data_IF_923440034766
#
_entry.id   IF_923440034766
#
_cell.length_a   1.000
_cell.length_b   1.000
_cell.length_c   1.000
_cell.angle_alpha   90.00
_cell.angle_beta   90.00
_cell.angle_gamma   90.00
#
_symmetry.space_group_name_H-M   'P 1'
#
loop_
_entity.id
_entity.type
_entity.pdbx_description
1 polymer ?
#
# COMPACT_ATOMS: atom_id res chain seq x y z
N UNK A 1 12.73 19.22 -6.90
CA UNK A 1 13.27 18.65 -5.63
C UNK A 1 12.79 19.53 -4.33
N UNK A 2 12.66 19.44 -3.20
CA UNK A 2 11.86 20.30 -1.81
C UNK A 2 12.80 19.80 -1.13
N UNK A 3 13.40 21.06 -0.43
CA UNK A 3 14.25 20.83 1.09
C UNK A 3 13.08 20.63 2.18
N UNK A 4 13.16 19.73 3.03
CA UNK A 4 13.17 19.17 4.04
C UNK A 4 14.04 19.50 5.40
N UNK A 5 13.70 21.27 5.96
CA UNK A 5 14.11 21.68 6.97
C UNK A 5 13.44 21.03 8.42
N UNK A 6 14.40 20.74 8.87
CA UNK A 6 14.37 19.85 10.15
C UNK A 6 15.10 20.38 11.38
N UNK A 7 15.06 20.01 12.92
CA UNK A 7 15.92 20.08 13.92
C UNK A 7 16.83 19.88 13.87
N UNK A 8 17.00 18.14 13.32
CA UNK A 8 18.13 17.35 12.69
C UNK A 8 18.91 17.90 11.44
N UNK A 9 18.55 18.78 10.58
CA UNK A 9 19.63 19.17 9.15
C UNK A 9 18.38 19.48 8.28
N UNK A 10 18.97 19.52 6.90
CA UNK A 10 18.17 19.93 6.39
C UNK A 10 18.26 18.82 5.02
N UNK A 11 17.18 18.31 4.43
CA UNK A 11 16.83 16.84 3.62
C UNK A 11 16.69 17.57 1.99
N UNK A 12 16.73 16.45 0.94
CA UNK A 12 16.55 16.66 -0.53
C UNK A 12 15.34 15.67 -0.43
N UNK A 13 14.07 15.89 -0.72
CA UNK A 13 13.09 14.83 -0.81
C UNK A 13 12.62 15.41 -1.61
N UNK A 14 12.50 13.91 -2.41
CA UNK A 14 11.37 13.68 -3.45
C UNK A 14 10.06 12.65 -3.28
N UNK A 15 9.03 12.95 -4.14
CA UNK A 15 8.39 12.00 -4.15
C UNK A 15 8.05 10.92 -5.24
N UNK A 16 7.93 9.74 -4.86
CA UNK A 16 7.42 8.48 -5.52
C UNK A 16 6.40 7.91 -5.90
N UNK A 17 5.79 7.87 -6.88
CA UNK A 17 6.51 8.04 -8.11
C UNK A 17 6.24 10.22 -8.35
N UNK A 18 7.20 10.74 -9.70
CA UNK A 18 7.24 11.43 -9.35
C UNK A 18 6.02 12.35 -9.86
N UNK A 19 5.44 13.20 -9.37
CA UNK A 19 4.03 14.24 -9.99
C UNK A 19 4.52 15.61 -10.92
N UNK A 20 3.75 15.99 -11.74
CA UNK A 20 3.85 16.96 -12.20
C UNK A 20 3.50 18.41 -11.29
N UNK A 21 2.89 18.11 -10.08
CA UNK A 21 2.97 19.48 -9.04
C UNK A 21 3.49 19.23 -8.22
N UNK A 22 4.05 20.57 -8.89
CA UNK A 22 5.50 21.08 -7.47
C UNK A 22 5.04 21.33 -5.90
N UNK A 23 3.97 21.40 -5.93
CA UNK A 23 3.23 22.11 -4.75
C UNK A 23 3.09 20.59 -3.55
N UNK A 24 2.96 19.70 -4.21
CA UNK A 24 2.99 18.22 -3.39
C UNK A 24 4.24 17.79 -2.88
N UNK A 25 4.54 18.39 -1.65
CA UNK A 25 6.03 17.78 -1.12
C UNK A 25 5.78 15.96 -0.56
N UNK A 26 7.00 16.04 -0.15
CA UNK A 26 7.44 14.38 -0.04
C UNK A 26 6.91 14.19 1.52
N UNK A 27 6.86 15.23 2.15
CA UNK A 27 6.60 15.16 3.80
C UNK A 27 5.32 16.06 4.44
N UNK A 28 4.78 15.76 5.06
CA UNK A 28 3.84 16.58 5.72
C UNK A 28 3.72 17.25 7.02
N UNK A 29 3.02 17.91 7.72
CA UNK A 29 3.53 18.59 8.73
C UNK A 29 3.35 17.66 10.04
N UNK A 30 2.61 16.38 10.36
CA UNK A 30 2.86 15.23 11.19
C UNK A 30 4.59 14.92 11.56
N UNK A 31 5.09 14.61 9.60
CA UNK A 31 6.86 14.16 9.93
C UNK A 31 7.47 15.36 10.70
N UNK A 32 6.96 16.93 10.26
CA UNK A 32 7.65 17.89 10.89
C UNK A 32 7.63 18.34 12.43
N UNK A 33 6.30 17.76 12.61
CA UNK A 33 5.96 17.78 14.19
C UNK A 33 6.70 16.80 15.23
N UNK A 34 6.81 15.89 14.48
CA UNK A 34 7.53 14.17 15.11
C UNK A 34 8.59 14.55 15.43
N UNK A 35 9.75 15.37 14.54
CA UNK A 35 11.32 15.61 14.68
C UNK A 35 11.35 16.78 15.81
N UNK A 36 10.43 18.09 15.89
CA UNK A 36 10.05 18.90 16.51
C UNK A 36 10.15 18.11 17.90
N UNK A 37 8.99 17.09 17.76
CA UNK A 37 8.93 17.00 19.28
C UNK A 37 9.64 15.72 19.84
N UNK A 38 10.58 14.71 19.26
CA UNK A 38 12.01 14.31 19.52
C UNK A 38 12.78 15.01 20.45
N UNK A 39 13.35 16.68 19.35
CA UNK A 39 14.58 17.02 19.76
C UNK A 39 13.97 17.77 21.11
N UNK A 40 12.73 17.81 21.39
CA UNK A 40 12.09 18.21 22.77
C UNK A 40 12.59 17.73 24.18
N UNK A 41 12.14 16.12 23.65
CA UNK A 41 12.30 14.94 24.28
C UNK A 41 13.83 14.83 25.18
N UNK A 42 14.50 15.26 23.69
CA UNK A 42 15.94 14.63 24.19
C UNK A 42 16.81 16.01 24.96
N UNK A 43 16.23 17.07 24.80
CA UNK A 43 16.42 18.60 25.29
C UNK A 43 15.51 18.08 27.39
N UNK A 44 14.70 17.41 27.28
CA UNK A 44 14.30 17.28 28.19
C UNK A 44 14.86 15.99 29.34
N UNK A 45 15.84 15.22 28.30
CA UNK A 45 16.60 13.87 28.93
C UNK A 45 15.39 13.15 28.96
N UNK A 46 14.10 13.01 28.40
CA UNK A 46 13.03 12.00 28.36
C UNK A 46 13.39 10.95 27.71
N UNK A 47 13.91 11.57 26.68
CA UNK A 47 14.56 10.96 25.46
C UNK A 47 16.16 10.61 25.00
N UNK A 48 16.64 9.63 25.40
CA UNK A 48 18.63 9.18 25.15
C UNK A 48 18.25 7.96 23.80
N UNK A 49 18.71 8.51 22.62
CA UNK A 49 18.87 7.73 21.63
C UNK A 49 20.37 7.42 21.31
N UNK A 50 20.98 6.62 21.92
CA UNK A 50 22.31 5.83 22.09
C UNK A 50 22.60 4.84 20.70
N UNK A 51 23.80 4.80 19.98
CA UNK A 51 23.82 3.62 19.46
C UNK A 51 23.36 2.49 19.35
N UNK A 52 22.61 2.36 20.53
CA UNK A 52 22.34 0.74 20.51
C UNK A 52 20.57 0.82 20.79
N UNK A 53 20.25 2.19 20.48
CA UNK A 53 18.98 2.18 21.00
C UNK A 53 18.17 1.68 19.36
N UNK A 54 17.17 0.57 19.84
CA UNK A 54 16.32 0.26 18.62
C UNK A 54 15.20 1.58 18.23
N UNK A 55 15.37 1.53 17.07
CA UNK A 55 14.20 2.78 16.15
C UNK A 55 13.27 1.94 15.23
N UNK A 56 12.17 2.02 15.77
CA UNK A 56 10.80 1.38 14.61
C UNK A 56 10.18 2.76 14.17
N UNK A 57 9.90 2.91 12.70
CA UNK A 57 9.16 4.38 11.66
C UNK A 57 8.25 2.80 11.01
N UNK A 58 6.86 3.37 11.05
CA UNK A 58 5.90 2.10 10.47
C UNK A 58 5.39 3.34 9.73
N UNK A 59 4.82 3.04 7.97
CA UNK A 59 4.41 3.90 7.08
C UNK A 59 4.75 5.45 6.56
N UNK A 60 6.40 5.37 6.54
CA UNK A 60 7.39 6.80 6.12
C UNK A 60 6.87 6.78 4.83
N UNK A 61 5.73 6.99 4.33
CA UNK A 61 5.62 7.06 2.89
C UNK A 61 6.66 7.85 1.80
N UNK A 62 7.51 8.23 2.01
CA UNK A 62 8.80 9.04 1.48
C UNK A 62 9.80 9.23 1.94
N UNK A 63 10.21 8.68 3.20
CA UNK A 63 11.51 8.48 3.99
C UNK A 63 11.72 9.52 4.61
N UNK A 64 10.74 10.75 4.53
CA UNK A 64 10.97 11.70 5.52
C UNK A 64 11.79 11.62 6.97
N UNK A 65 11.05 10.53 7.57
CA UNK A 65 11.38 10.08 8.58
C UNK A 65 12.73 9.43 8.93
N UNK A 66 12.75 8.51 8.46
CA UNK A 66 13.71 7.41 8.31
C UNK A 66 15.15 8.37 7.42
N UNK A 67 15.37 9.36 6.59
CA UNK A 67 16.13 10.05 5.99
C UNK A 67 16.67 10.90 7.30
N UNK A 68 15.72 11.45 8.12
CA UNK A 68 16.28 12.27 9.20
C UNK A 68 16.96 12.22 10.10
N UNK A 69 16.02 10.61 10.62
CA UNK A 69 16.70 9.64 12.17
C UNK A 69 18.19 8.57 11.11
N UNK A 70 18.17 8.83 9.56
CA UNK A 70 19.34 7.93 9.70
C UNK A 70 20.27 7.39 10.48
N UNK A 71 21.08 8.37 11.05
CA UNK A 71 22.02 7.99 11.97
C UNK A 71 21.80 7.08 12.99
N UNK A 72 20.43 7.17 13.76
CA UNK A 72 20.43 6.36 14.67
C UNK A 72 19.72 4.46 13.80
N UNK A 73 20.03 4.64 12.63
CA UNK A 73 19.45 2.73 12.07
C UNK A 73 18.77 2.58 12.41
N UNK A 74 17.27 3.30 11.75
CA UNK A 74 16.03 2.66 12.29
C UNK A 74 15.76 1.32 11.37
N UNK A 75 14.78 0.71 11.93
CA UNK A 75 13.62 -0.49 11.17
C UNK A 75 12.81 0.54 10.59
N UNK A 76 12.59 0.35 9.54
CA UNK A 76 11.47 0.78 8.67
C UNK A 76 10.84 -0.17 8.03
N UNK A 77 9.50 0.30 8.25
CA UNK A 77 8.34 -0.86 8.13
C UNK A 77 7.03 -0.77 6.88
N UNK A 78 6.74 -1.04 6.48
CA UNK A 78 5.48 -0.45 5.14
C UNK A 78 5.23 -1.62 4.19
N UNK A 79 4.02 -1.60 3.93
CA UNK A 79 3.06 -2.19 3.33
C UNK A 79 3.55 -1.95 1.48
N UNK A 80 4.14 -0.80 1.58
CA UNK A 80 3.93 0.15 -0.08
C UNK A 80 5.55 -0.41 -1.02
N UNK A 81 5.54 -0.99 -1.68
CA UNK A 81 6.50 -1.14 -2.41
C UNK A 81 6.92 0.71 -3.45
N UNK A 82 6.02 1.59 -3.74
CA UNK A 82 6.04 2.87 -4.00
C UNK A 82 6.76 3.28 -2.75
N UNK A 83 6.37 3.32 -1.39
CA UNK A 83 7.25 3.92 -0.15
C UNK A 83 8.48 3.36 -0.13
N UNK A 84 8.74 1.88 -0.44
CA UNK A 84 10.03 1.30 -0.38
C UNK A 84 11.01 2.20 -1.61
N UNK A 85 10.67 2.13 -2.35
CA UNK A 85 11.10 2.72 -4.09
C UNK A 85 11.53 4.59 -3.56
N UNK A 86 10.57 4.87 -2.70
CA UNK A 86 11.08 6.55 -2.77
C UNK A 86 11.74 6.70 -1.14
N UNK A 87 11.70 5.63 -0.54
CA UNK A 87 12.84 5.82 0.74
C UNK A 87 14.07 5.23 -0.04
N UNK A 88 14.25 4.59 -0.74
CA UNK A 88 15.91 4.47 -1.18
C UNK A 88 16.32 5.17 -2.43
N UNK A 89 15.46 6.42 -2.80
CA UNK A 89 15.92 7.21 -3.59
C UNK A 89 16.28 8.32 -2.86
N UNK A 90 15.37 8.25 -1.74
CA UNK A 90 15.87 9.83 -0.69
C UNK A 90 17.09 9.80 -0.03
N UNK A 91 17.35 8.29 0.76
CA UNK A 91 18.47 8.47 0.62
C UNK A 91 19.98 8.21 0.23
N UNK A 92 20.16 8.00 -1.24
CA UNK A 92 20.51 8.27 -2.33
C UNK A 92 21.25 9.68 -2.27
N UNK A 93 20.04 10.12 -2.48
CA UNK A 93 19.76 11.51 -2.98
C UNK A 93 20.50 12.85 -1.95
N UNK A 94 20.34 12.15 -0.23
CA UNK A 94 21.23 12.73 0.58
C UNK A 94 22.47 12.29 0.94
N UNK A 95 22.89 11.00 -0.22
CA UNK A 95 24.18 10.38 0.38
C UNK A 95 24.36 9.89 1.69
N UNK A 96 23.01 9.25 2.31
CA UNK A 96 23.09 7.98 3.28
C UNK A 96 23.10 6.59 2.46
N UNK A 97 24.39 6.08 3.69
CA UNK A 97 24.29 4.77 3.21
C UNK A 97 23.26 3.94 3.74
N UNK A 98 22.73 3.08 2.47
CA UNK A 98 21.93 2.56 2.57
C UNK A 98 21.87 1.48 3.92
N UNK A 99 22.92 1.18 4.46
CA UNK A 99 23.13 -0.29 5.71
C UNK A 99 22.56 1.04 6.34
N UNK A 100 22.66 2.11 6.92
CA UNK A 100 21.58 2.81 7.80
C UNK A 100 20.18 2.56 8.27
N UNK A 101 19.65 2.12 7.13
CA UNK A 101 18.68 1.82 7.17
C UNK A 101 17.81 0.57 6.97
N UNK A 102 17.24 -0.34 7.82
CA UNK A 102 16.23 -1.39 7.97
C UNK A 102 15.40 -1.22 7.10
N UNK A 103 15.56 -1.37 6.18
CA UNK A 103 13.98 -1.71 5.55
C UNK A 103 13.15 -3.00 5.27
N UNK A 104 12.07 -2.76 5.98
CA UNK A 104 11.30 -4.42 5.89
C UNK A 104 9.54 -4.16 5.25
N UNK A 105 9.17 -5.00 5.04
CA UNK A 105 7.49 -5.24 4.66
C UNK A 105 6.98 -5.35 5.98
N UNK A 106 5.89 -5.27 5.89
CA UNK A 106 4.68 -5.24 6.48
C UNK A 106 4.53 -6.94 6.99
N UNK A 107 4.68 -8.40 6.44
CA UNK A 107 4.86 -9.12 6.64
C UNK A 107 5.92 -9.89 7.03
N UNK A 108 7.30 -9.52 7.20
CA UNK A 108 8.32 -9.87 8.11
C UNK A 108 8.56 -9.54 9.66
N UNK A 109 8.95 -10.50 9.87
CA UNK A 109 8.98 -10.42 11.43
C UNK A 109 9.93 -9.38 12.00
N UNK A 110 9.22 -8.77 12.90
CA UNK A 110 10.22 -7.39 13.49
C UNK A 110 11.05 -8.71 15.30
N UNK A 111 11.76 -7.55 15.48
CA UNK A 111 12.72 -8.36 16.35
C UNK A 111 13.22 -7.61 17.44
N UNK A 112 13.53 -8.13 18.27
CA UNK A 112 13.64 -7.51 19.82
C UNK A 112 12.59 -6.47 20.26
N UNK A 113 13.35 -5.53 21.37
CA UNK A 113 12.24 -4.57 22.03
C UNK A 113 12.89 -3.19 21.46
N UNK A 114 12.11 -2.33 21.04
CA UNK A 114 12.44 -0.97 20.40
C UNK A 114 12.21 -0.16 21.44
N UNK A 115 13.31 0.85 21.54
CA UNK A 115 12.53 2.45 22.53
C UNK A 115 12.45 2.78 22.16
N UNK A 116 12.26 3.48 20.57
CA UNK A 116 11.17 4.35 20.25
C UNK A 116 10.22 3.96 19.28
N UNK A 117 9.15 4.05 18.87
CA UNK A 117 8.43 3.45 17.79
C UNK A 117 7.44 4.60 17.26
N UNK A 118 7.58 5.24 16.13
CA UNK A 118 6.91 5.99 15.73
C UNK A 118 5.80 5.52 14.51
N UNK A 119 4.78 5.76 14.19
CA UNK A 119 3.86 5.56 13.46
C UNK A 119 3.18 6.61 12.55
N UNK A 120 3.46 7.06 11.48
CA UNK A 120 2.46 7.44 10.80
C UNK A 120 1.16 6.59 10.34
N UNK A 121 0.55 7.08 11.41
CA UNK A 121 -1.01 6.83 11.31
C UNK A 121 -1.85 6.59 9.90
N UNK A 122 -2.09 5.13 9.69
CA UNK A 122 -3.08 4.80 8.10
C UNK A 122 -4.04 5.31 8.12
N UNK A 123 -4.55 5.82 6.71
CA UNK A 123 -6.04 5.83 6.77
C UNK A 123 -6.66 4.47 7.24
N UNK A 124 -5.97 3.80 6.61
CA UNK A 124 -7.09 1.73 7.00
C UNK A 124 -7.26 1.78 8.24
N UNK A 125 -7.78 1.75 9.39
CA UNK A 125 -7.92 1.40 10.23
C UNK A 125 -7.45 0.05 11.13
N UNK A 126 -7.60 -0.94 10.03
CA UNK A 126 -7.51 -2.73 9.87
C UNK A 126 -5.91 -2.29 9.72
N UNK A 127 -5.62 -1.73 8.94
CA UNK A 127 -3.86 -2.09 9.10
C UNK A 127 -3.21 -1.10 11.00
N UNK A 128 -3.79 -0.11 10.66
CA UNK A 128 -3.43 0.10 12.22
C UNK A 128 -3.44 -0.98 13.18
N UNK A 129 -4.57 -1.28 13.17
CA UNK A 129 -5.02 -2.45 14.04
C UNK A 129 -4.06 -3.61 14.09
N UNK A 130 -3.72 -3.87 12.96
CA UNK A 130 -2.74 -5.00 12.49
C UNK A 130 -1.30 -4.67 13.64
N UNK A 131 -1.21 -3.38 12.83
CA UNK A 131 0.81 -2.87 13.23
C UNK A 131 0.63 -2.62 14.74
N UNK A 132 -0.64 -2.37 14.95
CA UNK A 132 -0.42 -2.21 16.74
C UNK A 132 -0.13 -3.65 17.51
N UNK A 133 -0.89 -4.51 17.04
CA UNK A 133 -0.44 -5.77 17.62
C UNK A 133 0.57 -6.37 17.11
N UNK A 134 1.29 -6.09 16.14
CA UNK A 134 2.45 -6.81 16.05
C UNK A 134 3.65 -6.06 16.85
N UNK A 135 3.24 -4.41 16.66
CA UNK A 135 4.45 -3.86 17.52
C UNK A 135 4.22 -3.82 19.00
N UNK A 136 3.39 -4.40 19.66
CA UNK A 136 3.10 -4.59 21.15
C UNK A 136 3.42 -5.94 21.86
N UNK A 137 4.04 -6.93 21.30
CA UNK A 137 4.88 -7.87 20.97
C UNK A 137 6.57 -7.47 20.96
N UNK A 138 6.85 -6.35 20.88
CA UNK A 138 8.39 -5.47 20.47
C UNK A 138 8.04 -4.23 21.70
N UNK A 139 7.15 -4.13 22.31
CA UNK A 139 7.48 -2.90 23.21
C UNK A 139 7.61 -3.02 24.63
N UNK A 140 8.24 -2.51 25.41
CA UNK A 140 8.58 -2.81 27.29
C UNK A 140 7.73 -1.39 27.70
N UNK A 141 7.58 -1.27 28.78
CA UNK A 141 7.71 -0.14 29.65
C UNK A 141 8.09 1.23 29.57
N UNK A 142 9.19 0.95 28.87
CA UNK A 142 10.26 1.93 28.33
C UNK A 142 9.84 2.89 27.17
N UNK A 143 9.40 2.02 26.32
CA UNK A 143 9.49 2.27 24.64
C UNK A 143 8.40 3.14 24.77
N UNK A 144 8.80 4.34 24.10
CA UNK A 144 8.08 5.75 23.77
C UNK A 144 7.90 5.14 22.57
N UNK A 145 6.04 5.18 22.58
CA UNK A 145 5.23 5.36 20.86
C UNK A 145 4.66 6.38 20.94
N UNK A 146 4.91 6.81 19.04
CA UNK A 146 4.14 7.79 19.22
C UNK A 146 3.65 7.99 17.55
N UNK A 147 2.26 7.85 17.66
CA UNK A 147 1.60 7.73 16.43
C UNK A 147 1.39 9.38 15.89
N UNK A 148 1.63 9.93 14.29
CA UNK A 148 1.49 11.09 13.84
C UNK A 148 0.61 11.07 12.24
N UNK A 149 -0.16 12.16 12.55
CA UNK A 149 -1.36 12.23 11.51
C UNK A 149 -1.38 13.78 11.04
N UNK A 150 -2.04 14.05 10.07
CA UNK A 150 -2.85 15.28 10.12
C UNK A 150 -3.96 14.99 10.75
N UNK A 151 -4.64 16.60 11.42
CA UNK A 151 -5.47 16.02 12.53
C UNK A 151 -6.69 15.88 11.72
N UNK A 152 -7.20 15.71 10.85
CA UNK A 152 -8.09 15.24 10.07
C UNK A 152 -8.47 13.37 10.11
N UNK A 153 -7.34 12.90 10.47
CA UNK A 153 -7.29 11.40 9.79
C UNK A 153 -7.25 10.67 11.36
N UNK A 154 -6.82 11.87 12.41
CA UNK A 154 -6.68 11.17 13.87
C UNK A 154 -8.52 11.28 14.60
N UNK A 155 -9.04 9.94 14.23
CA UNK A 155 -10.21 10.20 14.85
C UNK A 155 -10.42 9.51 16.64
N UNK A 156 -11.67 9.39 16.52
CA UNK A 156 -12.02 8.45 18.06
C UNK A 156 -11.78 6.78 18.08
N UNK A 157 -12.20 6.56 16.68
CA UNK A 157 -11.81 5.26 16.58
C UNK A 157 -10.42 5.18 16.50
N UNK A 158 -9.39 5.88 15.94
CA UNK A 158 -7.87 5.69 15.95
C UNK A 158 -7.27 5.94 17.34
N UNK A 159 -8.14 6.59 18.14
CA UNK A 159 -7.41 6.46 19.17
C UNK A 159 -7.73 5.03 20.60
N UNK A 160 -8.87 4.84 20.24
CA UNK A 160 -9.66 3.19 20.71
C UNK A 160 -9.04 2.01 20.03
N UNK A 161 -8.34 1.94 18.98
CA UNK A 161 -7.22 1.09 18.80
C UNK A 161 -6.13 0.91 19.45
N UNK A 162 -5.20 2.02 19.72
CA UNK A 162 -4.48 2.39 20.57
C UNK A 162 -4.46 1.87 21.95
N UNK A 163 -5.48 2.60 22.72
CA UNK A 163 -6.08 2.26 23.75
C UNK A 163 -6.40 0.94 23.99
N UNK A 164 -7.22 0.14 23.14
CA UNK A 164 -7.35 -1.41 23.36
C UNK A 164 -6.09 -2.25 23.44
N UNK A 165 -4.92 -2.10 22.45
CA UNK A 165 -4.36 -3.01 21.81
C UNK A 165 -2.86 -2.30 22.65
N UNK A 166 -2.15 -1.18 23.31
CA UNK A 166 -1.44 -0.73 23.65
C UNK A 166 -1.63 -0.55 25.12
N UNK A 167 -2.55 0.74 25.11
CA UNK A 167 -2.51 1.02 26.50
C UNK A 167 -3.01 2.60 26.82
N UNK A 168 -2.87 3.24 28.48
CA UNK A 168 -3.44 4.62 28.04
C UNK A 168 -2.83 5.25 26.85
N UNK A 169 -3.88 6.47 26.22
CA UNK A 169 -3.54 7.04 25.40
C UNK A 169 -3.86 8.61 25.33
N UNK A 170 -3.04 9.54 24.78
CA UNK A 170 -3.37 11.10 25.19
C UNK A 170 -3.05 11.66 24.00
N UNK A 171 -2.75 12.90 23.63
CA UNK A 171 -3.00 13.08 22.07
C UNK A 171 -2.33 15.09 22.62
N UNK A 172 -1.25 15.23 21.50
CA UNK A 172 -0.90 16.57 21.55
C UNK A 172 -1.80 17.86 21.44
N UNK A 173 -1.26 18.94 21.23
CA UNK A 173 -2.54 19.65 20.72
C UNK A 173 -2.11 19.64 19.01
N UNK A 174 -3.16 20.53 18.48
CA UNK A 174 -2.78 20.66 16.94
C UNK A 174 -1.98 21.39 16.70
N UNK A 175 -0.82 21.03 15.74
CA UNK A 175 0.23 21.91 15.47
C UNK A 175 0.34 21.73 13.29
N UNK A 176 0.28 23.00 13.01
CA UNK A 176 -0.32 23.15 11.38
C UNK A 176 -0.47 21.98 11.01
N UNK A 177 -1.99 21.56 11.73
CA UNK A 177 -3.29 20.80 10.79
C UNK A 177 -2.33 19.10 11.28
N UNK A 178 -1.23 18.94 11.80
CA UNK A 178 -0.71 18.12 12.58
C UNK A 178 -1.01 17.63 13.42
N UNK A 179 -0.99 16.49 14.31
CA UNK A 179 -1.30 16.00 16.00
C UNK A 179 -0.35 14.86 16.38
N UNK A 180 -0.15 14.65 17.16
CA UNK A 180 0.59 13.41 17.73
C UNK A 180 -0.34 12.60 18.60
N UNK A 181 0.23 11.48 19.04
CA UNK A 181 -0.75 10.38 19.62
C UNK A 181 0.38 9.66 20.13
N UNK A 182 0.41 9.83 21.80
CA UNK A 182 1.25 9.07 23.01
C UNK A 182 0.81 7.76 23.07
N UNK A 183 1.04 7.16 23.22
CA UNK A 183 0.67 5.44 24.00
C UNK A 183 1.80 5.02 24.65
N UNK A 184 1.08 4.24 25.54
CA UNK A 184 1.98 3.89 26.68
C UNK A 184 1.78 2.19 27.07
N UNK A 185 2.39 1.69 26.79
CA UNK A 185 2.23 -0.24 26.99
C UNK A 185 1.63 0.02 28.47
N UNK A 186 0.13 -0.85 28.15
CA UNK A 186 0.02 -1.92 29.43
C UNK A 186 0.17 -2.96 29.29
N UNK A 187 1.11 -3.83 30.39
CA UNK A 187 1.28 -5.13 30.13
C UNK A 187 -0.10 -5.69 30.89
N UNK A 188 -0.47 -5.06 31.33
CA UNK A 188 -2.04 -5.93 31.77
C UNK A 188 -3.09 -6.40 30.86
N UNK A 189 -3.30 -5.38 29.54
CA UNK A 189 -4.37 -5.73 28.40
C UNK A 189 -3.62 -7.18 27.86
N UNK A 190 -5.09 -7.69 27.39
CA UNK A 190 -5.04 -8.52 26.76
C UNK A 190 -6.03 -8.79 25.37
N UNK A 191 -5.37 -7.74 24.72
CA UNK A 191 -6.29 -7.34 23.33
C UNK A 191 -6.31 -8.75 22.28
N UNK A 192 -6.07 -9.99 22.57
CA UNK A 192 -5.38 -10.88 21.99
C UNK A 192 -4.82 -11.03 20.98
N UNK A 193 -4.87 -12.17 19.56
CA UNK A 193 -3.90 -12.07 18.56
C UNK A 193 -4.83 -10.74 17.31
N UNK A 194 -4.04 -10.35 16.56
CA UNK A 194 -4.54 -9.79 15.28
C UNK A 194 -5.55 -10.39 14.72
N UNK A 195 -6.22 -9.58 14.15
CA UNK A 195 -7.53 -10.65 13.32
C UNK A 195 -7.21 -10.72 12.42
N UNK A 196 -6.40 -10.49 11.81
CA UNK A 196 -6.08 -10.90 10.22
C UNK A 196 -4.94 -11.89 9.65
N UNK A 197 -4.64 -12.64 8.59
CA UNK A 197 -5.90 -12.45 8.18
C UNK A 197 -7.22 -12.58 8.03
N UNK A 198 -8.26 -11.18 7.64
CA UNK A 198 -9.44 -11.77 7.86
C UNK A 198 -10.18 -12.91 6.70
N UNK A 199 -10.90 -13.37 6.50
CA UNK A 199 -11.68 -13.76 5.46
C UNK A 199 -12.93 -13.50 5.66
N UNK A 200 -13.66 -13.19 4.11
CA UNK A 200 -15.12 -13.22 3.63
C UNK A 200 -15.23 -14.25 2.70
N UNK A 201 -17.01 -15.05 2.58
CA UNK A 201 -17.12 -15.23 1.90
C UNK A 201 -17.83 -14.82 0.38
N UNK A 202 -17.17 -15.51 -0.51
CA UNK A 202 -17.85 -14.42 -1.91
C UNK A 202 -19.16 -15.19 -2.33
N UNK A 203 -20.16 -14.37 -2.24
CA UNK A 203 -21.64 -14.78 -2.55
C UNK A 203 -22.09 -15.55 -4.02
N UNK A 204 -21.39 -15.24 -4.82
CA UNK A 204 -21.28 -15.69 -6.27
C UNK A 204 -20.73 -17.05 -6.35
N UNK A 205 -19.68 -17.85 -5.55
CA UNK A 205 -19.31 -18.98 -5.76
C UNK A 205 -19.32 -19.72 -4.32
N UNK A 206 -19.16 -19.38 -3.27
CA UNK A 206 -19.38 -19.72 -1.87
C UNK A 206 -18.08 -19.82 -0.86
N UNK A 207 -16.81 -19.50 -2.24
CA UNK A 207 -15.39 -19.01 -1.82
C UNK A 207 -14.92 -18.54 -0.71
N UNK A 208 -14.43 -18.92 0.24
CA UNK A 208 -13.75 -18.28 0.82
C UNK A 208 -12.30 -17.70 0.40
N UNK A 209 -12.42 -16.04 0.77
CA UNK A 209 -11.41 -15.18 0.69
C UNK A 209 -10.53 -14.94 1.52
N UNK A 210 -9.11 -15.22 2.02
CA UNK A 210 -8.16 -14.50 3.13
C UNK A 210 -7.61 -12.98 2.48
N UNK A 211 -7.28 -12.56 3.65
CA UNK A 211 -7.24 -10.67 3.39
C UNK A 211 -6.09 -10.63 4.33
N UNK A 212 -4.92 -9.48 4.28
CA UNK A 212 -4.18 -8.98 4.87
C UNK A 212 -5.32 -7.53 5.29
N UNK A 213 -4.50 -6.88 6.29
CA UNK A 213 -5.23 -5.76 7.01
C UNK A 213 -5.03 -4.83 5.94
N UNK A 214 -4.45 -4.92 5.08
CA UNK A 214 -4.77 -3.37 4.02
C UNK A 214 -5.38 -3.44 2.68
N UNK A 215 -5.37 -4.72 2.44
CA UNK A 215 -5.93 -5.13 1.43
C UNK A 215 -7.59 -4.37 0.91
N UNK A 216 -7.74 -3.92 -0.01
CA UNK A 216 -8.84 -3.43 -0.73
C UNK A 216 -10.13 -4.36 -0.62
N UNK A 217 -11.21 -3.77 -0.12
CA UNK A 217 -12.42 -4.51 -0.06
C UNK A 217 -12.34 -5.70 1.22
N UNK A 218 -11.68 -6.47 2.06
CA UNK A 218 -11.03 -6.64 2.55
C UNK A 218 -12.05 -8.02 3.32
N UNK A 219 -14.05 -7.10 3.08
CA UNK A 219 -14.69 -7.61 3.91
C UNK A 219 -16.00 -7.83 3.02
N UNK A 220 -15.58 -7.99 1.97
CA UNK A 220 -16.78 -8.16 0.85
C UNK A 220 -16.26 -8.00 -0.41
N UNK A 221 -16.64 -8.58 -1.83
CA UNK A 221 -16.34 -8.71 -3.09
C UNK A 221 -16.43 -7.02 -3.24
N UNK A 222 -15.69 -6.12 -4.12
CA UNK A 222 -15.79 -4.68 -4.19
C UNK A 222 -17.04 -5.06 -5.64
N UNK A 223 -17.78 -3.74 -5.79
CA UNK A 223 -18.85 -3.78 -6.64
C UNK A 223 -18.13 -3.93 -8.12
N UNK A 224 -17.38 -3.30 -8.18
CA UNK A 224 -16.51 -3.07 -9.77
C UNK A 224 -15.85 -4.56 -9.87
N UNK A 225 -15.23 -5.33 -9.26
CA UNK A 225 -14.78 -6.29 -9.33
C UNK A 225 -15.59 -7.72 -10.02
N UNK A 226 -17.17 -7.63 -8.75
CA UNK A 226 -18.10 -8.13 -8.96
C UNK A 226 -18.51 -8.29 -10.21
N UNK A 227 -18.90 -6.76 -11.06
CA UNK A 227 -19.04 -6.33 -12.66
C UNK A 227 -18.08 -6.82 -13.37
N UNK A 228 -16.96 -6.35 -13.55
CA UNK A 228 -15.99 -7.15 -14.10
C UNK A 228 -15.93 -9.25 -14.19
N UNK A 229 -16.13 -9.97 -12.81
CA UNK A 229 -15.94 -10.93 -12.87
C UNK A 229 -17.85 -11.45 -13.66
N UNK A 230 -18.46 -10.36 -13.80
CA UNK A 230 -19.66 -11.42 -14.91
C UNK A 230 -19.14 -11.38 -15.91
N UNK A 231 -18.88 -10.03 -16.33
CA UNK A 231 -18.16 -10.12 -18.12
C UNK A 231 -16.79 -10.52 -18.50
N UNK A 232 -15.94 -11.12 -18.17
CA UNK A 232 -14.98 -11.76 -18.07
C UNK A 232 -14.97 -12.52 -19.57
N UNK A 233 -14.04 -12.28 -20.88
CA UNK A 233 -14.36 -12.77 -21.79
C UNK A 233 -14.20 -13.88 -22.37
N UNK A 234 -15.38 -14.46 -23.27
CA UNK A 234 -15.60 -16.01 -23.15
C UNK A 234 -14.87 -16.54 -24.41
N UNK A 235 -14.77 -17.98 -24.98
CA UNK A 235 -14.58 -18.54 -26.48
C UNK A 235 -13.51 -18.12 -26.83
N UNK A 236 -12.23 -17.32 -26.01
CA UNK A 236 -10.79 -17.06 -26.66
C UNK A 236 -10.32 -17.60 -25.62
N UNK A 237 -8.95 -18.03 -26.21
CA UNK A 237 -7.48 -18.62 -25.10
C UNK A 237 -6.53 -17.51 -25.49
N UNK A 238 -5.97 -17.25 -24.05
CA UNK A 238 -4.97 -17.04 -23.32
C UNK A 238 -3.42 -17.37 -23.01
N UNK A 239 -2.62 -17.28 -23.47
CA UNK A 239 -1.44 -17.76 -22.80
C UNK A 239 -1.18 -16.96 -21.74
N UNK A 240 -1.15 -15.81 -22.15
CA UNK A 240 -0.12 -14.85 -20.36
C UNK A 240 -1.21 -13.89 -20.30
N UNK A 241 -1.67 -14.13 -19.27
CA UNK A 241 -2.79 -12.83 -18.26
C UNK A 241 -2.20 -12.47 -17.39
N UNK A 242 -2.55 -11.02 -17.09
CA UNK A 242 -1.87 -10.22 -16.14
C UNK A 242 -3.09 -9.51 -15.25
N UNK A 243 -3.55 -9.93 -14.00
CA UNK A 243 -3.85 -9.15 -12.85
C UNK A 243 -3.32 -8.05 -12.35
N UNK A 244 -3.61 -6.43 -12.57
CA UNK A 244 -3.20 -5.44 -12.29
C UNK A 244 -3.88 -4.98 -11.33
N UNK A 245 -3.13 -4.62 -10.23
CA UNK A 245 -3.76 -4.27 -9.06
C UNK A 245 -4.82 -4.99 -8.88
N UNK A 246 -3.85 -6.58 -8.14
CA UNK A 246 -4.53 -7.91 -8.04
C UNK A 246 -5.21 -7.29 -6.97
N UNK A 247 -5.14 -6.83 -5.80
CA UNK A 247 -5.11 -7.01 -4.30
C UNK A 247 -5.68 -8.38 -3.58
N UNK A 248 -6.45 -8.77 -3.48
CA UNK A 248 -6.77 -10.25 -2.68
C UNK A 248 -6.69 -11.82 -3.99
N UNK A 249 -6.72 -10.98 -5.37
CA UNK A 249 -6.49 -11.92 -6.69
C UNK A 249 -7.51 -12.62 -7.35
N UNK A 250 -8.81 -11.97 -7.06
CA UNK A 250 -10.08 -12.36 -7.01
C UNK A 250 -10.50 -12.56 -8.31
N UNK A 251 -9.65 -11.83 -9.49
CA UNK A 251 -10.20 -11.57 -11.07
C UNK A 251 -8.95 -12.10 -11.73
N UNK A 252 -7.95 -12.57 -11.11
CA UNK A 252 -6.81 -13.18 -11.61
C UNK A 252 -7.31 -15.10 -11.36
N UNK A 253 -7.47 -15.20 -10.53
CA UNK A 253 -8.42 -16.41 -9.70
C UNK A 253 -9.22 -17.29 -10.79
N UNK A 254 -10.20 -16.07 -10.78
CA UNK A 254 -11.35 -16.24 -11.68
C UNK A 254 -11.37 -16.53 -13.37
N UNK A 255 -10.01 -15.65 -13.37
CA UNK A 255 -9.25 -16.14 -14.81
C UNK A 255 -8.67 -17.26 -14.75
N UNK A 256 -8.17 -17.84 -14.19
CA UNK A 256 -7.24 -18.99 -13.82
C UNK A 256 -7.90 -20.81 -14.58
N UNK A 257 -9.12 -19.97 -13.26
CA UNK A 257 -10.48 -20.98 -13.40
C UNK A 257 -10.74 -20.95 -15.24
N UNK A 258 -11.33 -20.08 -15.38
CA UNK A 258 -11.97 -19.50 -16.85
C UNK A 258 -10.98 -20.08 -18.04
N UNK A 259 -9.51 -20.33 -18.03
CA UNK A 259 -8.55 -20.32 -18.60
C UNK A 259 -7.59 -21.19 -18.36
N UNK A 260 -8.15 -22.57 -18.13
CA UNK A 260 -6.92 -23.46 -16.99
C UNK A 260 -5.28 -23.90 -17.30
N UNK A 261 -5.49 -23.89 -19.02
CA UNK A 261 -4.36 -23.64 -19.33
C UNK A 261 -3.03 -22.35 -20.06
N UNK A 262 -3.55 -21.50 -19.27
CA UNK A 262 -2.92 -20.23 -18.88
C UNK A 262 -2.08 -19.61 -17.91
N UNK A 263 -0.91 -19.15 -17.94
CA UNK A 263 0.16 -18.60 -17.25
C UNK A 263 -0.42 -17.04 -16.68
N UNK A 264 -1.03 -17.25 -15.07
CA UNK A 264 -1.58 -15.60 -14.45
C UNK A 264 -0.30 -14.88 -13.50
N UNK A 265 -0.10 -14.11 -13.99
CA UNK A 265 0.48 -13.08 -13.38
C UNK A 265 -0.03 -12.15 -12.38
N UNK A 266 -0.20 -11.91 -10.92
CA UNK A 266 -0.98 -11.20 -10.10
C UNK A 266 0.17 -9.79 -9.57
N UNK A 267 -0.33 -9.14 -9.71
CA UNK A 267 1.13 -7.70 -9.59
C UNK A 267 0.11 -6.72 -8.98
N UNK A 268 0.48 -6.41 -7.37
CA UNK A 268 0.03 -5.34 -6.88
C UNK A 268 1.29 -4.33 -6.17
N UNK A 269 1.20 -2.95 -5.99
CA UNK A 269 1.96 -1.90 -5.27
C UNK A 269 2.32 -2.51 -3.40
N UNK A 270 1.36 -3.10 -2.76
CA UNK A 270 1.17 -3.55 -1.60
C UNK A 270 1.38 -5.26 -1.02
N UNK A 271 2.85 -5.41 -0.43
CA UNK A 271 3.26 -6.43 -0.25
C UNK A 271 1.63 -7.38 0.64
N UNK A 272 0.39 -7.17 1.26
CA UNK A 272 0.22 -7.95 1.78
C UNK A 272 -1.20 -7.76 0.97
N UNK A 273 -1.31 -7.25 -0.30
CA UNK A 273 -2.53 -7.46 -1.50
C UNK A 273 -2.23 -9.19 -2.09
N UNK A 274 -0.58 -8.86 -2.68
CA UNK A 274 0.12 -9.75 -3.19
C UNK A 274 0.30 -11.45 -2.72
N UNK A 275 0.34 -11.10 -0.88
CA UNK A 275 0.56 -12.18 -0.55
C UNK A 275 -1.18 -12.57 -0.16
N UNK A 276 -2.04 -11.82 -0.14
CA UNK A 276 -3.27 -11.98 0.08
C UNK A 276 -3.83 -13.07 -1.42
N UNK A 277 -3.28 -12.53 -2.24
CA UNK A 277 -3.88 -13.40 -3.84
C UNK A 277 -2.81 -14.03 -3.82
N UNK A 278 -1.66 -15.10 -3.34
CA UNK A 278 -0.75 -16.26 -3.33
C UNK A 278 -1.47 -17.03 -2.41
N UNK A 279 -2.02 -16.57 -1.14
CA UNK A 279 -3.11 -17.38 -0.06
C UNK A 279 -4.24 -18.08 -1.05
N UNK A 280 -4.99 -16.57 -1.23
CA UNK A 280 -6.42 -17.48 -2.27
C UNK A 280 -6.16 -18.06 -3.43
N UNK A 281 -4.76 -18.26 -4.07
CA UNK A 281 -4.61 -18.56 -5.21
C UNK A 281 -4.43 -20.28 -4.51
N UNK A 282 -3.88 -20.70 -3.63
CA UNK A 282 -3.30 -21.83 -2.87
C UNK A 282 -4.19 -22.48 -2.56
N UNK A 283 -5.43 -21.79 -1.69
CA UNK A 283 -6.61 -22.50 -1.44
C UNK A 283 -7.54 -22.40 -2.17
N UNK A 284 -7.61 -21.96 -3.24
CA UNK A 284 -9.16 -22.08 -4.28
C UNK A 284 -8.46 -22.39 -5.71
N UNK A 285 -7.27 -22.79 -5.94
CA UNK A 285 -6.63 -23.58 -7.26
C UNK A 285 -6.08 -24.89 -7.15
N UNK A 286 -6.88 -26.19 -8.05
CA UNK A 286 -6.31 -27.34 -7.90
C UNK A 286 -5.02 -27.44 -7.73
N UNK A 287 -4.46 -26.49 -9.07
CA UNK A 287 -3.08 -26.49 -9.29
C UNK A 287 -2.88 -24.39 -9.40
N UNK A 288 -1.98 -24.29 -8.81
CA UNK A 288 -1.47 -22.88 -8.80
C UNK A 288 0.43 -22.76 -9.53
N UNK A 289 0.50 -23.34 -10.51
CA UNK A 289 1.80 -23.76 -10.45
C UNK A 289 2.03 -23.06 -12.23
N UNK A 290 0.87 -22.56 -12.16
CA UNK A 290 1.02 -21.37 -13.69
C UNK A 290 0.62 -19.92 -12.74
N UNK A 291 1.09 -19.70 -11.68
CA UNK A 291 0.41 -18.48 -10.63
C UNK A 291 2.04 -18.04 -11.27
N UNK A 292 2.39 -16.52 -10.90
CA UNK A 292 3.49 -16.02 -10.86
C UNK A 292 2.50 -14.57 -9.78
N UNK A 293 3.50 -14.11 -8.50
CA UNK A 293 2.95 -12.97 -7.79
C UNK A 293 4.29 -11.97 -7.64
N UNK A 294 4.20 -10.90 -7.75
CA UNK A 294 4.76 -9.99 -7.75
C UNK A 294 4.54 -8.45 -7.34
N UNK A 295 5.42 -8.01 -6.36
CA UNK A 295 5.16 -6.74 -5.81
C UNK A 295 5.89 -5.77 -6.47
N UNK A 296 5.57 -4.49 -7.50
CA UNK A 296 5.69 -3.84 -8.32
C UNK A 296 4.94 -2.83 -8.09
N UNK A 297 5.41 -1.63 -8.75
CA UNK A 297 5.08 -0.15 -9.27
C UNK A 297 4.56 -0.51 -10.53
N UNK A 298 2.77 -0.71 -10.93
CA UNK A 298 2.44 -1.27 -12.08
C UNK A 298 2.60 -2.12 -12.67
N UNK A 299 3.67 -2.07 -14.08
CA UNK A 299 3.64 -3.53 -14.93
C UNK A 299 5.38 -3.20 -14.74
N UNK A 300 6.08 -2.52 -13.67
CA UNK A 300 7.69 -2.55 -13.83
C UNK A 300 8.10 -4.03 -13.83
N UNK A 301 9.06 -4.05 -14.48
CA UNK A 301 9.58 -5.53 -14.60
C UNK A 301 9.22 -6.69 -15.63
N UNK A 302 8.01 -6.08 -15.66
CA UNK A 302 7.10 -7.32 -16.81
C UNK A 302 7.52 -6.97 -18.20
N UNK A 303 8.26 -8.06 -18.95
CA UNK A 303 8.74 -7.75 -20.51
C UNK A 303 7.80 -7.06 -22.02
N UNK A 304 8.05 -6.39 -22.34
CA UNK A 304 7.17 -5.83 -23.55
C UNK A 304 6.75 -7.15 -24.45
N UNK A 305 5.69 -6.75 -25.23
CA UNK A 305 4.81 -7.30 -25.79
C UNK A 305 4.61 -9.51 -25.63
N UNK A 306 5.01 -9.05 -24.11
CA UNK A 306 4.56 -10.58 -23.49
C UNK A 306 3.48 -10.95 -22.63
N UNK A 307 1.87 -10.35 -22.74
CA UNK A 307 0.91 -10.24 -22.32
C UNK A 307 -0.16 -10.39 -23.51
N UNK A 308 -1.06 -11.11 -23.13
CA UNK A 308 -2.36 -11.57 -23.88
C UNK A 308 -3.29 -11.07 -23.92
N UNK A 309 -3.42 -10.76 -21.85
CA UNK A 309 -4.89 -10.02 -21.52
C UNK A 309 -4.25 -9.18 -20.28
N UNK A 310 -5.03 -8.43 -20.10
CA UNK A 310 -4.50 -7.66 -18.61
C UNK A 310 -6.26 -7.46 -18.15
N UNK A 311 -6.33 -7.63 -17.28
CA UNK A 311 -7.36 -7.29 -16.30
C UNK A 311 -6.73 -6.56 -15.20
N UNK A 312 -7.72 -5.53 -15.40
CA UNK A 312 -7.46 -4.23 -13.97
C UNK A 312 -9.21 -3.98 -13.30
N UNK A 313 -8.59 -3.86 -12.35
CA UNK A 313 -9.66 -2.55 -11.90
C UNK A 313 -9.17 -1.77 -11.00
N UNK A 314 -8.36 -0.50 -11.49
CA UNK A 314 -8.16 0.46 -10.86
C UNK A 314 -8.14 1.36 -9.50
N UNK A 315 -7.14 1.36 -9.03
CA UNK A 315 -7.38 2.80 -7.58
C UNK A 315 -8.84 3.78 -7.73
N UNK A 316 -9.93 3.46 -7.84
CA UNK A 316 -10.39 5.06 -8.00
C UNK A 316 -10.32 5.82 -6.96
N UNK A 317 -10.01 5.96 -5.40
CA UNK A 317 -10.23 6.52 -4.10
C UNK A 317 -9.18 7.46 -3.76
N UNK A 318 -7.96 7.62 -4.13
CA UNK A 318 -6.67 8.55 -4.34
C UNK A 318 -7.33 9.97 -4.46
N UNK A 319 -8.08 11.11 -4.05
CA UNK A 319 -8.01 12.33 -4.55
C UNK A 319 -7.57 12.24 -5.91
N UNK A 320 -8.97 13.12 -6.56
CA UNK A 320 -9.32 12.74 -7.92
C UNK A 320 -7.60 12.93 -9.03
N UNK A 321 -6.69 13.93 -8.53
CA UNK A 321 -5.75 14.09 -9.19
C UNK A 321 -4.67 12.78 -9.65
N UNK A 322 -4.58 12.51 -7.86
CA UNK A 322 -3.54 11.24 -8.08
C UNK A 322 -4.25 10.19 -8.95
N UNK A 323 -5.11 9.82 -8.62
CA UNK A 323 -6.02 8.27 -9.24
C UNK A 323 -5.90 8.38 -10.37
N UNK A 324 -5.94 9.54 -11.57
CA UNK A 324 -6.00 9.92 -12.50
C UNK A 324 -4.53 9.57 -13.13
N UNK A 325 -3.44 10.09 -12.62
CA UNK A 325 -2.52 9.63 -13.01
C UNK A 325 -1.93 8.00 -12.81
N UNK A 326 -2.26 7.47 -11.74
CA UNK A 326 -2.23 5.91 -12.03
C UNK A 326 -2.46 5.62 -12.71
N UNK A 327 -4.26 5.46 -13.20
CA UNK A 327 -4.35 4.95 -13.92
C UNK A 327 -4.03 5.29 -15.55
N UNK A 328 -3.26 6.30 -15.96
CA UNK A 328 -2.89 6.44 -16.97
C UNK A 328 -2.02 5.88 -17.04
N UNK A 329 -0.83 5.68 -15.55
CA UNK A 329 0.30 5.09 -15.81
C UNK A 329 0.40 3.26 -16.69
N UNK A 330 -0.75 3.12 -15.63
CA UNK A 330 -0.98 1.79 -15.51
C UNK A 330 -1.70 1.34 -16.83
N UNK A 331 -2.34 2.09 -17.47
CA UNK A 331 -3.31 2.20 -19.25
C UNK A 331 -1.92 2.05 -20.26
N UNK A 332 -0.73 3.32 -19.92
CA UNK A 332 0.21 3.53 -20.91
C UNK A 332 1.32 2.25 -20.82
N UNK A 333 1.77 1.18 -19.76
CA UNK A 333 2.32 0.89 -19.30
C UNK A 333 1.94 -0.85 -20.35
N UNK A 334 0.43 -0.79 -20.08
CA UNK A 334 -0.28 -2.10 -20.28
C UNK A 334 -0.35 -1.77 -22.05
N UNK A 335 -0.20 -0.74 -22.57
CA UNK A 335 -0.34 -0.77 -24.11
C UNK A 335 1.56 -1.44 -25.07
N UNK A 336 2.72 -1.05 -24.03
CA UNK A 336 3.93 -1.40 -24.17
C UNK A 336 3.88 -3.17 -23.47
N UNK A 337 3.17 -3.62 -22.81
CA UNK A 337 3.53 -4.91 -22.32
C UNK A 337 2.37 -5.56 -22.87
N UNK A 338 1.67 -5.50 -23.70
CA UNK A 338 0.74 -6.37 -24.47
C UNK A 338 1.26 -6.59 -25.67
N UNK A 339 0.89 -7.78 -26.53
CA UNK A 339 1.34 -8.56 -27.58
C UNK A 339 0.39 -7.44 -28.05
N UNK A 340 0.84 -7.55 -29.96
CA UNK A 340 0.21 -7.33 -30.93
C UNK A 340 -0.91 -8.02 -30.99
N UNK A 341 -2.32 -7.51 -31.17
CA UNK A 341 -3.72 -8.24 -30.84
C UNK A 341 -4.28 -8.37 -29.02
N UNK A 342 -3.26 -8.30 -28.06
CA UNK A 342 -3.29 -8.58 -27.18
C UNK A 342 -4.43 -7.48 -26.26
N UNK A 343 -5.06 -7.87 -25.47
CA UNK A 343 -6.55 -6.94 -24.86
C UNK A 343 -5.78 -6.72 -23.42
N UNK A 344 -6.37 -5.37 -22.94
CA UNK A 344 -6.60 -4.76 -21.93
C UNK A 344 -8.45 -4.49 -21.35
N UNK A 345 -8.56 -5.14 -20.31
CA UNK A 345 -10.04 -4.89 -19.65
C UNK A 345 -10.24 -4.35 -18.62
N UNK A 346 -10.81 -3.08 -18.11
CA UNK A 346 -11.10 -2.39 -17.49
C UNK A 346 -12.46 -2.28 -16.76
N UNK A 347 -12.38 -2.40 -15.48
CA UNK A 347 -13.93 -1.33 -14.80
C UNK A 347 -13.25 -0.60 -14.20
N UNK A 348 -14.57 0.36 -14.24
CA UNK A 348 -14.58 1.82 -14.09
C UNK A 348 -15.63 2.24 -13.30
N UNK A 349 -15.30 3.68 -12.71
CA UNK A 349 -16.44 4.25 -12.69
C UNK A 349 -16.99 5.27 -13.56
N UNK A 350 -18.66 5.33 -14.51
CA UNK A 350 -18.72 5.86 -15.60
C UNK A 350 -17.72 7.46 -15.51
N UNK A 351 -18.19 8.13 -14.56
CA UNK A 351 -17.61 9.82 -14.74
C UNK A 351 -16.27 9.70 -14.67
N UNK A 352 -14.95 8.80 -14.72
CA UNK A 352 -13.79 8.95 -14.99
C UNK A 352 -13.34 8.95 -16.51
N UNK A 353 -14.18 8.74 -16.85
CA UNK A 353 -13.69 9.51 -18.40
C UNK A 353 -12.56 8.07 -18.94
N UNK A 354 -12.41 6.71 -18.76
CA UNK A 354 -11.10 6.03 -19.12
C UNK A 354 -11.14 5.96 -20.60
N UNK A 355 -12.49 5.42 -20.95
CA UNK A 355 -12.27 5.60 -22.57
C UNK A 355 -11.91 6.46 -23.38
N UNK A 356 -11.99 7.79 -22.97
CA UNK A 356 -10.93 8.51 -23.44
C UNK A 356 -9.47 8.75 -23.54
N UNK A 357 -9.21 8.00 -22.51
CA UNK A 357 -7.74 7.87 -21.75
C UNK A 357 -7.09 6.45 -22.64
N UNK A 358 -8.16 5.62 -22.89
CA UNK A 358 -7.52 4.08 -23.89
C UNK A 358 -7.86 4.71 -25.12
N UNK A 359 -8.95 5.29 -26.00
CA UNK A 359 -8.93 5.45 -27.02
C UNK A 359 -7.38 6.66 -27.44
N UNK A 360 -7.49 7.35 -26.44
CA UNK A 360 -6.16 7.97 -26.94
C UNK A 360 -4.77 6.85 -26.94
N UNK A 361 -4.79 6.05 -26.36
CA UNK A 361 -3.25 5.47 -26.30
C UNK A 361 -3.52 3.90 -27.41
N UNK A 362 -4.53 3.48 -27.55
CA UNK A 362 -4.74 2.14 -28.17
C UNK A 362 -5.79 2.39 -29.09
N UNK A 363 -5.83 3.70 -29.74
CA UNK A 363 -7.01 3.88 -31.02
C UNK A 363 -8.10 3.76 -30.47
N UNK A 364 -8.62 2.59 -30.59
CA UNK A 364 -9.75 2.21 -30.44
C UNK A 364 -10.51 1.98 -28.79
N UNK A 365 -11.33 2.13 -28.73
CA UNK A 365 -11.75 1.14 -27.24
C UNK A 365 -13.60 0.80 -27.25
N UNK A 366 -13.44 -0.07 -26.77
CA UNK A 366 -15.15 -0.72 -27.10
C UNK A 366 -15.26 -1.04 -25.68
N UNK A 367 -17.02 -0.81 -25.56
CA UNK A 367 -18.02 -0.67 -24.16
C UNK A 367 -18.64 -2.18 -24.09
N UNK A 368 -17.72 -3.05 -23.49
CA UNK A 368 -18.29 -4.52 -23.23
C UNK A 368 -19.74 -4.26 -22.75
N UNK A 369 -19.28 -3.57 -21.62
CA UNK A 369 -20.79 -3.82 -20.62
C UNK A 369 -21.13 -2.24 -19.71
N UNK A 370 -21.70 -1.82 -19.25
CA UNK A 370 -22.09 -0.60 -18.69
C UNK A 370 -23.65 -1.00 -18.03
N UNK A 371 -23.34 -0.52 -16.26
CA UNK A 371 -24.40 -0.56 -15.42
C UNK A 371 -24.48 1.32 -14.94
N UNK A 372 -25.49 1.32 -14.12
CA UNK A 372 -25.48 3.02 -13.42
C UNK A 372 -24.27 3.73 -12.73
N UNK A 373 -23.05 3.34 -12.41
CA UNK A 373 -22.14 3.26 -11.55
C UNK A 373 -20.83 2.85 -12.56
N UNK A 374 -20.90 1.78 -12.86
CA UNK A 374 -19.45 1.35 -13.87
C UNK A 374 -19.30 0.98 -14.81
N UNK A 375 -18.85 1.23 -15.64
CA UNK A 375 -18.41 0.37 -17.42
C UNK A 375 -17.08 -0.43 -17.26
N UNK A 376 -17.23 -1.15 -18.37
CA UNK A 376 -16.11 -2.55 -18.90
C UNK A 376 -15.74 -2.03 -19.81
N UNK A 377 -14.57 -1.79 -20.15
CA UNK A 377 -14.03 -0.72 -21.48
C UNK A 377 -12.83 -1.66 -21.65
N UNK A 378 -12.74 -2.17 -23.13
CA UNK A 378 -11.84 -3.12 -23.37
C UNK A 378 -10.86 -2.29 -24.68
N UNK A 379 -9.58 -2.44 -24.61
CA UNK A 379 -8.68 -1.60 -25.79
C UNK A 379 -7.86 -3.01 -26.32
N UNK A 380 -7.51 -2.70 -27.49
CA UNK A 380 -6.55 -4.14 -27.93
C UNK A 380 -5.30 -3.16 -28.49
N UNK A 381 -4.01 -3.79 -28.65
CA UNK A 381 -3.06 -3.34 -29.15
C UNK A 381 -2.91 -3.63 -30.43
N UNK A 382 -2.76 -2.39 -31.29
CA UNK A 382 -2.73 -2.73 -32.59
C UNK A 382 -1.13 -2.84 -32.89
#
# INVERSE_FOLDING_TARGET
MNTFSTPLGEFKLNRYPATGDRQLRAWDAADEYVLTHLQTLQKQSILTLSETSKLLILNDAFGALSTALASHKPCVYTDSYLSETAINENIKINHINPQNINLQNNLDSLSGIYNLVIIKVPKNLAMLEDELHQIREHCDENTIIIGAAMSKHIHTSTLKLFERIIGPTTTSLAHKKARLVFSQLDSTLQPGKSPYPSQYTLDITGEKYSNHANVFSREKLDLGSRFLLQNLPQGKNYNYILDLACGNGVLGIAASKLYPASNISFVDESYMAVESARINAKNLLADNSNCDFKVTDCLQGIKDDSLDLILNNPPFHQNHVVGDFIAWQMFNEAKQKLKTAGEIIIVGNRHLGYHIKLKKLFGRCEMIASNKKFVILKAIKQ
#
